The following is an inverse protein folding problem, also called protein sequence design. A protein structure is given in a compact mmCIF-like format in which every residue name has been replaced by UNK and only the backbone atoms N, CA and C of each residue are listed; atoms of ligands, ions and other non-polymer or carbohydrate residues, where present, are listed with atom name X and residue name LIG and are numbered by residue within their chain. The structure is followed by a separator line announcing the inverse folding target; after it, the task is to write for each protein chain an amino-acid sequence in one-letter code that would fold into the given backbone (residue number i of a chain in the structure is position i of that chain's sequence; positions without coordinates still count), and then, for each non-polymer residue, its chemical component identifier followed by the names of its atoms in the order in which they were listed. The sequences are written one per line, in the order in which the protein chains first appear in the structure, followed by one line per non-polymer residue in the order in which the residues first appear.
data_IF_137668927104
#
_entry.id   IF_137668927104
#
_cell.length_a   1.000
_cell.length_b   1.000
_cell.length_c   1.000
_cell.angle_alpha   90.00
_cell.angle_beta   90.00
_cell.angle_gamma   90.00
#
_symmetry.space_group_name_H-M   'P 1'
#
loop_
_entity.id
_entity.type
_entity.pdbx_description
1 polymer ?
#
# COMPACT_ATOMS: atom_id res chain seq x y z
N UNK A 1 -6.61 14.07 -13.55
CA UNK A 1 -6.65 13.43 -12.48
C UNK A 1 -7.69 13.43 -11.99
N UNK A 2 -8.36 12.27 -11.54
CA UNK A 2 -9.76 11.92 -11.23
C UNK A 2 -9.38 12.89 -9.91
N UNK A 3 -10.27 12.97 -8.91
CA UNK A 3 -10.60 13.71 -7.71
C UNK A 3 -10.27 12.63 -6.66
N UNK A 4 -9.76 12.57 -5.38
CA UNK A 4 -9.20 11.62 -4.54
C UNK A 4 -10.62 10.85 -4.21
N UNK A 5 -11.85 11.40 -4.45
CA UNK A 5 -13.06 10.46 -3.76
C UNK A 5 -13.34 9.44 -4.71
N UNK A 6 -12.99 9.95 -6.33
CA UNK A 6 -13.19 9.30 -7.15
C UNK A 6 -12.14 7.40 -7.03
N UNK A 7 -10.76 8.08 -6.52
CA UNK A 7 -9.67 6.85 -6.51
C UNK A 7 -10.09 6.21 -5.05
N UNK A 8 -10.53 6.80 -4.18
CA UNK A 8 -11.02 6.01 -3.32
C UNK A 8 -12.28 5.18 -3.44
N UNK A 9 -13.22 5.58 -3.53
CA UNK A 9 -14.58 4.81 -3.93
C UNK A 9 -13.85 3.61 -4.99
N UNK A 10 -13.21 4.06 -6.18
CA UNK A 10 -12.47 2.69 -7.16
C UNK A 10 -11.89 1.86 -6.17
N UNK A 11 -11.03 2.16 -5.66
CA UNK A 11 -9.88 1.36 -5.09
C UNK A 11 -10.70 0.60 -3.99
N UNK A 12 -11.73 1.42 -3.14
CA UNK A 12 -12.83 0.58 -2.05
C UNK A 12 -13.02 -0.44 -2.69
N UNK A 13 -14.09 -0.37 -4.04
CA UNK A 13 -14.86 -1.18 -4.67
C UNK A 13 -14.28 -2.53 -5.40
N UNK A 14 -13.17 -1.99 -6.11
CA UNK A 14 -12.58 -3.22 -6.37
C UNK A 14 -11.84 -4.06 -5.78
N UNK A 15 -11.34 -3.49 -4.96
CA UNK A 15 -10.45 -4.18 -4.25
C UNK A 15 -11.26 -5.13 -2.83
N UNK A 16 -12.47 -4.72 -2.44
CA UNK A 16 -13.36 -5.13 -1.87
C UNK A 16 -14.41 -6.60 -2.29
N UNK A 17 -14.63 -6.39 -3.63
CA UNK A 17 -15.21 -7.29 -4.61
C UNK A 17 -14.07 -8.55 -4.58
N UNK A 18 -12.80 -8.05 -4.76
CA UNK A 18 -11.91 -8.86 -4.56
C UNK A 18 -11.27 -9.46 -3.66
N UNK A 19 -11.31 -8.95 -2.32
CA UNK A 19 -11.27 -9.94 -1.04
C UNK A 19 -12.69 -10.86 -0.70
N UNK A 20 -13.69 -10.02 -0.90
CA UNK A 20 -14.85 -11.20 -1.01
C UNK A 20 -14.83 -12.55 -1.40
N UNK A 21 -14.71 -12.26 -3.03
CA UNK A 21 -14.65 -13.67 -3.79
C UNK A 21 -12.88 -14.38 -3.23
N UNK A 22 -12.19 -13.97 -2.60
CA UNK A 22 -10.98 -14.59 -2.06
C UNK A 22 -11.75 -15.74 -0.77
N UNK A 23 -12.49 -14.76 -0.07
CA UNK A 23 -13.45 -15.86 1.52
C UNK A 23 -14.21 -16.56 0.62
N UNK A 24 -15.31 -16.08 -0.69
CA UNK A 24 -15.95 -17.23 -1.05
C UNK A 24 -15.45 -18.80 -1.46
N UNK A 25 -14.37 -18.62 -2.16
CA UNK A 25 -13.37 -19.32 -2.65
C UNK A 25 -12.63 -20.09 -1.32
N UNK A 26 -12.44 -19.20 -0.32
CA UNK A 26 -12.33 -20.07 0.75
C UNK A 26 -10.55 -20.67 1.49
N UNK A 27 -10.02 -19.41 0.49
CA UNK A 27 -8.29 -19.20 0.27
C UNK A 27 -8.41 -18.38 1.72
N UNK A 28 -8.38 -17.86 1.85
CA UNK A 28 -8.62 -16.71 3.06
C UNK A 28 -9.78 -16.55 4.33
N UNK A 29 -8.76 -16.41 5.18
CA UNK A 29 -9.66 -15.75 6.86
C UNK A 29 -10.76 -14.48 6.71
N UNK A 30 -11.58 -14.20 7.14
CA UNK A 30 -12.48 -12.64 6.88
C UNK A 30 -11.68 -11.70 7.42
N UNK A 31 -11.01 -11.75 8.37
CA UNK A 31 -9.46 -11.19 8.96
C UNK A 31 -8.56 -10.65 8.32
N UNK A 32 -8.32 -11.70 7.05
CA UNK A 32 -7.06 -11.60 6.16
C UNK A 32 -7.89 -10.82 4.86
N UNK A 33 -9.11 -10.81 4.82
CA UNK A 33 -9.47 -10.49 3.86
C UNK A 33 -9.95 -8.51 3.88
N UNK A 34 -10.35 -8.31 4.89
CA UNK A 34 -10.75 -6.77 5.98
C UNK A 34 -8.82 -6.01 5.92
N UNK A 35 -8.50 -6.99 6.19
CA UNK A 35 -6.72 -6.52 5.76
C UNK A 35 -6.91 -6.39 4.66
N UNK A 36 -6.69 -7.45 3.71
CA UNK A 36 -6.36 -6.47 1.90
C UNK A 36 -7.16 -5.57 1.36
N UNK A 37 -8.88 -5.71 1.97
CA UNK A 37 -9.48 -4.66 1.20
C UNK A 37 -8.39 -3.38 1.42
N UNK A 38 -8.37 -2.89 3.20
CA UNK A 38 -7.51 -2.03 3.71
C UNK A 38 -6.36 -1.60 2.93
N UNK A 39 -5.46 -2.54 2.73
CA UNK A 39 -4.52 -1.97 2.48
C UNK A 39 -4.74 -2.01 0.58
N UNK A 40 -5.10 -2.45 -0.14
CA UNK A 40 -5.46 -1.99 -1.65
C UNK A 40 -6.21 -0.83 -1.80
N UNK A 41 -6.84 -0.12 -0.11
CA UNK A 41 -7.56 0.77 -0.68
C UNK A 41 -6.58 2.43 -0.29
N UNK A 42 -5.42 1.68 0.73
CA UNK A 42 -4.61 2.37 0.67
C UNK A 42 -3.48 2.44 -0.83
N UNK A 43 -3.44 1.39 -1.34
CA UNK A 43 -2.96 1.52 -2.67
C UNK A 43 -3.52 2.18 -3.60
N UNK A 44 -4.82 2.24 -3.69
CA UNK A 44 -5.62 3.61 -4.80
C UNK A 44 -5.24 5.21 -4.28
N UNK A 45 -5.05 5.15 -3.20
CA UNK A 45 -4.61 6.45 -2.56
C UNK A 45 -2.77 7.24 -2.97
N UNK A 46 -1.89 5.81 -2.91
CA UNK A 46 -0.49 5.94 -2.17
C UNK A 46 0.29 6.81 -3.54
N UNK A 47 -0.48 6.89 -5.10
CA UNK A 47 0.71 7.66 -6.15
C UNK A 47 0.61 8.94 -5.35
N UNK A 48 -0.50 10.10 -5.18
CA UNK A 48 -0.88 11.26 -4.53
C UNK A 48 -0.33 11.86 -3.66
N UNK A 49 0.61 10.80 -2.87
CA UNK A 49 1.74 11.42 -1.65
C UNK A 49 2.97 12.18 -1.93
N UNK A 50 3.09 12.35 -3.31
CA UNK A 50 3.83 13.25 -3.60
C UNK A 50 3.37 15.03 -3.55
N UNK A 51 2.22 15.12 -3.55
CA UNK A 51 1.21 16.50 -3.09
C UNK A 51 1.57 16.75 -1.87
N UNK A 52 2.63 17.84 -1.45
CA UNK A 52 2.58 18.58 -0.29
C UNK A 52 1.03 18.69 0.73
N UNK A 53 0.52 18.97 -0.19
CA UNK A 53 -0.79 19.53 0.52
C UNK A 53 -1.75 18.43 0.13
N UNK A 54 -2.14 16.84 -0.42
CA UNK A 54 -2.68 16.19 -1.20
C UNK A 54 -3.64 15.30 0.80
N UNK A 55 -4.66 15.54 0.17
CA UNK A 55 -5.59 14.40 1.65
C UNK A 55 -5.04 13.38 1.23
N UNK A 56 -5.12 12.33 0.48
CA UNK A 56 -4.05 11.34 0.05
C UNK A 56 -3.25 11.18 1.37
N UNK A 57 -2.03 12.11 1.16
CA UNK A 57 -1.11 12.35 2.05
C UNK A 57 -1.32 12.19 3.37
N UNK A 58 -2.20 12.53 4.17
CA UNK A 58 -3.09 13.05 5.48
C UNK A 58 -3.46 11.80 5.40
N UNK A 59 -4.35 11.12 4.88
CA UNK A 59 -5.21 9.61 5.26
C UNK A 59 -4.27 8.20 5.40
N UNK A 60 -2.79 8.84 4.48
CA UNK A 60 -1.94 7.42 4.73
C UNK A 60 -0.69 7.69 5.82
N UNK A 61 -0.55 9.02 5.67
CA UNK A 61 0.48 9.07 6.93
C UNK A 61 -0.60 8.89 8.75
N UNK A 62 -1.96 9.10 8.65
CA UNK A 62 -2.66 8.71 10.08
C UNK A 62 -2.82 7.83 9.84
N UNK A 63 -3.20 6.82 9.03
CA UNK A 63 -3.41 5.33 9.28
C UNK A 63 -2.05 4.47 9.68
N UNK A 64 -0.93 4.96 8.86
CA UNK A 64 0.40 4.94 9.01
C UNK A 64 0.75 5.42 10.90
N UNK A 65 0.28 6.17 11.06
CA UNK A 65 0.92 6.38 12.52
C UNK A 65 -0.11 6.05 13.86
N UNK A 66 -1.18 6.06 13.14
CA UNK A 66 -2.27 4.59 14.06
C UNK A 66 -1.87 3.15 14.52
N UNK A 67 -1.35 2.74 13.18
CA UNK A 67 -0.75 1.45 12.80
C UNK A 67 0.38 1.22 14.18
N UNK A 68 1.20 2.29 13.77
CA UNK A 68 2.86 2.02 14.25
C UNK A 68 2.53 2.44 16.16
N UNK A 69 1.80 2.96 16.25
CA UNK A 69 1.18 3.05 18.01
C UNK A 69 0.41 2.02 18.50
N UNK A 70 -0.40 0.91 17.92
CA UNK A 70 -0.73 0.13 17.98
C UNK A 70 -0.11 -1.03 18.00
N UNK A 71 1.12 -1.29 17.01
CA UNK A 71 2.39 -1.87 17.30
C UNK A 71 3.24 -1.78 18.04
N UNK A 72 3.65 -0.67 18.52
CA UNK A 72 4.51 -0.36 19.15
C UNK A 72 4.02 -0.57 20.98
N UNK A 73 2.42 -0.05 21.03
CA UNK A 73 1.48 -0.53 22.60
C UNK A 73 1.44 -2.34 22.99
N UNK A 74 1.42 -2.75 21.34
CA UNK A 74 1.32 -4.32 21.49
C UNK A 74 2.71 -4.66 22.27
N UNK A 75 3.84 -4.25 21.54
CA UNK A 75 5.23 -4.50 21.71
C UNK A 75 5.80 -4.51 23.52
N UNK A 76 4.90 -3.25 23.86
CA UNK A 76 5.31 -2.54 25.36
C UNK A 76 4.19 -3.36 26.32
N UNK A 77 3.24 -3.84 25.63
CA UNK A 77 1.86 -4.40 27.03
C UNK A 77 2.33 -5.76 26.69
N UNK A 78 2.83 -6.01 25.71
CA UNK A 78 2.76 -8.01 25.20
C UNK A 78 4.12 -8.41 25.93
N UNK A 79 5.00 -7.91 26.61
CA UNK A 79 6.35 -8.10 27.44
C UNK A 79 6.02 -8.10 28.63
N UNK A 80 5.08 -6.95 29.16
CA UNK A 80 5.30 -6.40 30.53
C UNK A 80 4.65 -7.51 31.60
N UNK A 81 5.14 -8.55 32.16
CA UNK A 81 4.50 -9.23 33.67
C UNK A 81 4.71 -7.99 34.35
N UNK A 82 4.98 -7.09 34.50
CA UNK A 82 4.61 -5.50 35.25
C UNK A 82 3.53 -4.82 34.70
N UNK A 83 2.92 -4.32 35.80
CA UNK A 83 1.60 -3.07 35.40
C UNK A 83 2.03 -2.05 34.71
N UNK A 84 1.83 -1.60 32.99
CA UNK A 84 2.51 -1.02 32.71
C UNK A 84 1.37 0.46 32.70
N UNK A 85 2.32 1.86 33.81
CA UNK A 85 2.11 2.92 33.80
C UNK A 85 1.18 3.50 33.38
N UNK A 86 0.25 4.32 33.79
CA UNK A 86 -0.82 4.95 32.45
C UNK A 86 0.59 6.23 31.37
N UNK A 87 0.93 6.85 32.34
CA UNK A 87 2.06 7.46 31.93
C UNK A 87 3.28 6.83 30.59
N UNK A 88 3.34 5.89 30.26
CA UNK A 88 3.70 5.06 29.44
C UNK A 88 3.26 4.82 28.47
N UNK A 89 1.50 4.71 28.72
CA UNK A 89 0.66 4.26 27.66
C UNK A 89 0.34 5.25 27.03
N UNK A 90 0.34 6.34 27.34
CA UNK A 90 -0.02 8.15 27.10
C UNK A 90 1.07 8.66 26.08
N UNK A 91 2.71 8.30 26.57
CA UNK A 91 3.71 9.31 26.45
C UNK A 91 4.31 8.20 25.08
N UNK A 92 4.33 7.50 24.68
CA UNK A 92 4.85 5.93 23.77
C UNK A 92 4.09 6.64 22.62
N UNK A 93 2.65 6.19 22.13
CA UNK A 93 2.08 6.86 20.89
C UNK A 93 2.12 8.45 20.64
N UNK A 94 2.29 9.17 22.02
CA UNK A 94 2.43 10.48 21.94
C UNK A 94 3.85 11.07 20.64
N UNK A 95 4.40 10.36 21.43
CA UNK A 95 6.28 10.37 20.85
C UNK A 95 6.13 10.04 19.50
N UNK A 96 5.53 8.57 19.25
CA UNK A 96 5.40 8.20 17.80
C UNK A 96 4.52 9.21 16.99
N UNK A 97 3.72 9.79 17.46
CA UNK A 97 2.77 10.57 16.39
C UNK A 97 4.15 12.09 16.30
N UNK A 98 4.10 12.57 17.43
CA UNK A 98 4.96 13.65 16.78
C UNK A 98 6.26 13.51 16.23
N UNK A 99 7.21 12.35 16.15
CA UNK A 99 7.66 11.58 15.60
C UNK A 99 7.23 11.38 13.98
N UNK A 100 6.60 10.85 13.79
CA UNK A 100 5.93 10.60 12.10
C UNK A 100 5.87 12.35 11.63
N UNK A 101 4.73 13.12 12.49
CA UNK A 101 4.74 13.91 11.94
C UNK A 101 5.05 15.35 11.77
N UNK A 102 5.83 15.32 12.62
CA UNK A 102 6.78 16.50 12.31
C UNK A 102 8.22 16.02 11.87
N UNK A 103 9.17 15.17 11.85
CA UNK A 103 9.89 14.79 11.34
C UNK A 103 10.07 13.89 10.04
N UNK A 104 9.61 12.22 9.99
CA UNK A 104 9.55 11.98 8.92
C UNK A 104 8.28 12.45 7.59
N UNK A 105 7.11 13.21 8.10
CA UNK A 105 6.33 14.08 7.42
C UNK A 105 7.40 14.99 6.22
N UNK A 106 8.38 15.61 7.09
CA UNK A 106 9.12 16.58 6.29
C UNK A 106 10.08 16.41 6.19
N UNK A 107 10.69 15.24 6.13
CA UNK A 107 11.80 14.71 5.44
C UNK A 107 11.48 13.90 4.54
N UNK A 108 10.45 13.38 4.07
CA UNK A 108 9.78 13.13 2.67
C UNK A 108 9.08 13.79 2.50
N UNK A 109 8.43 15.24 2.85
CA UNK A 109 8.14 16.02 1.64
C UNK A 109 8.99 16.54 0.66
N UNK A 110 10.64 16.83 1.19
CA UNK A 110 11.91 17.26 0.52
C UNK A 110 12.20 16.02 0.08
N UNK A 111 11.95 14.74 -0.16
CA UNK A 111 12.07 13.66 -1.04
C UNK A 111 11.43 13.65 -2.26
N UNK A 112 10.02 13.87 -1.70
CA UNK A 112 9.45 14.19 -2.86
C UNK A 112 8.89 14.81 -3.71
N UNK A 113 9.80 16.26 -3.24
CA UNK A 113 9.48 17.25 -3.88
C UNK A 113 9.22 17.32 -5.31
N UNK A 114 10.11 16.07 -5.55
CA UNK A 114 10.11 15.86 -7.08
C UNK A 114 8.79 15.30 -8.21
N UNK A 115 8.09 15.89 -8.26
CA UNK A 115 6.89 15.52 -8.56
C UNK A 115 6.50 14.76 -9.72
N UNK A 116 6.06 13.50 -9.82
CA UNK A 116 5.96 12.58 -11.34
C UNK A 116 6.77 11.24 -10.55
N UNK A 117 7.43 11.26 -9.13
CA UNK A 117 8.65 9.70 -9.04
C UNK A 117 7.43 8.74 -8.29
N UNK A 118 6.46 9.17 -7.38
CA UNK A 118 5.06 8.40 -7.07
C UNK A 118 4.27 8.00 -8.30
N UNK A 119 4.14 8.74 -9.36
CA UNK A 119 3.45 8.13 -10.71
C UNK A 119 4.26 7.18 -11.35
N UNK A 120 5.03 6.45 -10.88
CA UNK A 120 5.80 5.32 -11.71
C UNK A 120 5.38 4.46 -11.38
N UNK A 121 5.09 3.42 -11.95
CA UNK A 121 5.04 1.78 -12.14
C UNK A 121 6.22 0.98 -11.57
N UNK A 122 7.42 1.47 -11.48
CA UNK A 122 8.67 0.84 -10.54
C UNK A 122 8.40 1.27 -9.08
N UNK A 123 8.00 2.17 -8.91
CA UNK A 123 7.89 3.28 -7.59
C UNK A 123 6.83 2.06 -6.95
N UNK A 124 5.02 2.00 -8.12
CA UNK A 124 4.40 1.27 -7.41
C UNK A 124 5.16 -0.75 -6.85
N UNK A 125 6.11 -1.30 -7.69
CA UNK A 125 6.44 -2.53 -7.68
C UNK A 125 7.59 -2.44 -6.28
N UNK A 126 8.47 -1.09 -6.52
CA UNK A 126 9.13 -1.14 -5.00
C UNK A 126 8.78 -0.90 -3.98
N UNK A 127 7.47 -0.07 -3.63
CA UNK A 127 6.84 -0.47 -2.36
C UNK A 127 6.00 -1.23 -2.13
N UNK A 128 5.57 -2.31 -3.30
CA UNK A 128 4.54 -3.75 -2.65
C UNK A 128 5.70 -4.50 -2.26
N UNK A 129 7.16 -4.77 -2.58
CA UNK A 129 7.98 -5.56 -2.37
C UNK A 129 8.62 -4.94 -1.14
N UNK A 130 8.73 -4.15 -0.68
CA UNK A 130 8.82 -3.61 0.76
C UNK A 130 7.67 -4.12 1.70
N UNK A 131 6.61 -3.53 0.95
CA UNK A 131 5.24 -4.52 1.96
C UNK A 131 5.14 -5.79 2.13
N UNK A 132 5.86 -6.93 0.81
CA UNK A 132 5.43 -7.97 1.19
C UNK A 132 6.42 -8.31 2.58
N UNK A 133 7.87 -7.90 2.28
CA UNK A 133 8.66 -8.36 3.10
C UNK A 133 8.41 -7.72 4.76
N UNK A 134 8.14 -6.26 4.48
CA UNK A 134 7.64 -6.03 6.24
C UNK A 134 7.06 -7.00 6.62
N UNK A 135 5.33 -7.28 5.79
CA UNK A 135 4.44 -8.02 6.04
C UNK A 135 4.89 -9.47 6.59
N UNK A 136 5.54 -9.60 6.03
CA UNK A 136 5.84 -11.28 5.76
C UNK A 136 7.31 -11.43 7.30
N UNK A 137 7.86 -10.68 7.74
CA UNK A 137 8.83 -10.34 9.33
C UNK A 137 7.55 -10.22 10.34
N UNK A 138 6.31 -9.31 9.64
CA UNK A 138 5.55 -8.69 11.20
C UNK A 138 4.44 -10.04 11.16
N UNK A 139 3.83 -10.89 10.30
CA UNK A 139 3.20 -11.84 10.26
C UNK A 139 3.68 -13.14 10.94
N UNK A 140 4.98 -13.35 10.42
CA UNK A 140 5.30 -14.41 10.49
C UNK A 140 5.49 -15.10 12.04
N UNK A 141 4.92 -14.24 13.45
CA UNK A 141 4.34 -14.94 14.52
C UNK A 141 3.06 -14.33 14.72
N UNK A 142 2.19 -13.87 13.84
CA UNK A 142 0.49 -13.34 14.09
C UNK A 142 -0.55 -14.01 13.29
N UNK A 143 -0.18 -14.74 11.84
CA UNK A 143 -1.20 -15.18 10.84
C UNK A 143 -0.76 -16.64 10.44
N UNK A 144 -1.74 -17.66 9.98
CA UNK A 144 -1.26 -19.11 9.50
C UNK A 144 -1.20 -18.39 8.23
N UNK A 145 0.08 -19.22 7.70
CA UNK A 145 0.69 -18.90 6.08
C UNK A 145 1.27 -17.39 5.90
N UNK A 146 2.11 -17.18 6.45
CA UNK A 146 2.61 -15.58 6.57
C UNK A 146 2.93 -15.39 5.10
N UNK A 147 3.88 -15.79 4.19
CA UNK A 147 4.16 -16.18 3.05
C UNK A 147 3.16 -15.66 2.24
N UNK A 148 1.95 -16.12 1.97
CA UNK A 148 0.70 -16.13 1.03
C UNK A 148 0.28 -14.81 1.44
N UNK A 149 0.09 -14.49 3.26
CA UNK A 149 -0.58 -13.13 3.24
C UNK A 149 0.35 -12.35 2.71
N UNK A 150 1.37 -12.27 3.05
CA UNK A 150 2.61 -11.37 2.52
C UNK A 150 2.79 -11.03 1.27
N UNK A 151 2.31 -12.01 0.34
CA UNK A 151 2.27 -11.64 -1.31
C UNK A 151 0.85 -10.95 -1.31
N UNK A 152 -0.11 -11.63 -1.07
CA UNK A 152 -1.51 -11.17 -1.22
C UNK A 152 -1.80 -9.69 -0.73
N UNK A 153 -0.98 -8.97 0.34
CA UNK A 153 -0.95 -7.70 0.53
C UNK A 153 -0.02 -7.07 -0.21
N UNK A 154 1.14 -7.58 -1.02
CA UNK A 154 1.57 -6.65 -1.68
C UNK A 154 1.16 -6.20 -3.38
N UNK A 155 -0.03 -7.86 -3.29
CA UNK A 155 -1.13 -7.80 -4.39
C UNK A 155 -1.66 -6.96 -4.47
N UNK A 156 -2.29 -6.77 -3.37
CA UNK A 156 -3.58 -5.69 -3.77
C UNK A 156 -3.13 -4.35 -3.20
N UNK A 157 -1.93 -3.99 -2.71
CA UNK A 157 -1.78 -2.62 -2.58
C UNK A 157 -1.03 -2.62 -4.24
N UNK A 158 -0.82 -2.85 -4.91
CA UNK A 158 -0.40 -2.80 -6.58
C UNK A 158 -1.62 -2.97 -6.98
N UNK A 159 -2.68 -3.98 -7.02
CA UNK A 159 -3.89 -3.67 -7.73
C UNK A 159 -4.99 -2.13 -7.58
N UNK A 160 -4.44 -1.52 -6.07
CA UNK A 160 -4.74 -0.35 -5.67
C UNK A 160 -4.39 0.57 -6.83
N UNK A 161 -2.61 0.60 -6.42
CA UNK A 161 -1.86 1.42 -7.22
C UNK A 161 -2.14 1.73 -8.85
N UNK A 162 -2.39 0.50 -9.57
CA UNK A 162 -2.02 0.51 -11.17
C UNK A 162 -3.66 1.02 -11.18
N UNK A 163 -4.42 0.73 -10.52
CA UNK A 163 -5.83 1.40 -10.48
C UNK A 163 -5.75 2.55 -10.57
N UNK A 164 -5.59 3.19 -9.34
CA UNK A 164 -4.85 4.97 -9.21
C UNK A 164 -4.54 5.61 -10.72
N UNK A 165 -3.01 4.74 -11.34
CA UNK A 165 -2.79 5.30 -12.29
C UNK A 165 -3.37 4.88 -14.14
N UNK A 166 -4.10 4.26 -13.82
CA UNK A 166 -5.14 3.87 -14.84
C UNK A 166 -5.91 4.47 -15.08
N UNK A 167 -6.60 5.03 -13.87
CA UNK A 167 -8.06 6.09 -13.71
C UNK A 167 -7.60 7.29 -14.24
N UNK A 168 -6.28 7.86 -13.94
CA UNK A 168 -5.75 9.16 -14.22
C UNK A 168 -5.68 9.04 -15.47
N UNK A 169 -4.89 7.93 -16.39
CA UNK A 169 -4.72 8.01 -17.76
C UNK A 169 -6.03 7.81 -18.43
N UNK A 170 -7.44 7.31 -18.10
CA UNK A 170 -8.53 6.77 -18.43
C UNK A 170 -9.10 8.83 -18.39
N UNK A 171 -9.10 9.52 -17.10
CA UNK A 171 -9.57 10.99 -17.19
C UNK A 171 -8.81 11.82 -17.54
N UNK A 172 -7.40 11.41 -18.72
CA UNK A 172 -6.73 12.67 -19.41
C UNK A 172 -7.32 12.29 -21.01
N UNK A 173 -8.67 11.85 -20.96
CA UNK A 173 -9.27 11.65 -22.62
C UNK A 173 -10.60 12.11 -22.23
N UNK A 174 -10.74 13.18 -23.01
CA UNK A 174 -12.36 14.15 -23.17
C UNK A 174 -12.97 13.17 -23.89
N UNK A 175 -13.92 12.37 -23.40
CA UNK A 175 -14.71 11.50 -24.32
C UNK A 175 -16.07 12.18 -25.08
N UNK A 176 -16.42 13.49 -24.23
CA UNK A 176 -17.30 14.56 -25.27
C UNK A 176 -16.77 14.90 -26.25
N UNK A 177 -15.69 14.91 -26.54
CA UNK A 177 -14.68 15.38 -27.72
C UNK A 177 -13.64 15.21 -28.51
N UNK A 178 -14.03 13.61 -28.18
CA UNK A 178 -12.50 12.57 -28.38
C UNK A 178 -11.51 13.10 -28.59
N UNK A 179 -11.30 14.05 -27.43
CA UNK A 179 -9.70 14.73 -27.86
C UNK A 179 -9.22 14.15 -26.45
N UNK A 180 -7.32 14.00 -26.77
CA UNK A 180 -6.44 13.66 -26.09
C UNK A 180 -6.36 14.69 -25.42
N UNK A 181 -6.03 15.03 -24.00
CA UNK A 181 -5.27 15.99 -22.76
C UNK A 181 -3.76 15.83 -23.43
N UNK A 182 -3.16 17.04 -23.22
CA UNK A 182 -1.59 16.65 -23.10
C UNK A 182 -1.26 15.83 -22.12
N UNK A 183 -2.04 15.44 -21.15
CA UNK A 183 -1.19 14.74 -19.87
C UNK A 183 -1.90 13.23 -20.45
N UNK A 184 -1.97 12.74 -21.54
CA UNK A 184 -1.91 11.55 -21.69
C UNK A 184 -0.97 10.89 -21.89
N UNK A 185 -0.71 9.35 -21.58
CA UNK A 185 0.90 8.80 -21.45
C UNK A 185 1.38 9.34 -20.56
N UNK A 186 0.92 10.10 -19.53
CA UNK A 186 2.01 10.11 -18.16
C UNK A 186 1.57 9.48 -17.19
N UNK A 187 0.32 9.19 -16.92
CA UNK A 187 0.32 8.84 -15.58
C UNK A 187 0.90 6.83 -15.42
N UNK A 188 1.36 6.85 -16.54
CA UNK A 188 1.62 5.04 -16.68
C UNK A 188 3.27 4.94 -17.29
N UNK A 189 3.74 5.78 -16.56
CA UNK A 189 5.62 5.94 -16.95
C UNK A 189 6.03 4.93 -16.09
N UNK A 190 7.05 3.98 -16.58
CA UNK A 190 7.82 2.66 -16.25
C UNK A 190 8.50 3.52 -15.27
N UNK A 191 9.33 4.84 -14.99
CA UNK A 191 10.61 5.11 -14.21
C UNK A 191 10.11 6.30 -14.09
N UNK A 192 10.74 7.03 -13.26
CA UNK A 192 11.10 8.55 -12.79
C UNK A 192 11.67 9.06 -13.91
N UNK A 193 11.41 10.27 -14.44
CA UNK A 193 11.78 11.03 -15.82
C UNK A 193 12.48 11.93 -14.95
N UNK A 194 14.07 12.02 -15.60
CA UNK A 194 14.90 13.20 -15.38
C UNK A 194 15.46 12.64 -13.76
N UNK A 195 15.44 11.52 -13.42
CA UNK A 195 15.66 11.14 -12.03
C UNK A 195 16.64 10.06 -11.95
N UNK A 196 18.04 10.27 -12.34
CA UNK A 196 18.63 8.59 -13.15
C UNK A 196 18.60 7.99 -11.18
N UNK A 197 19.25 8.93 -10.32
CA UNK A 197 19.47 8.69 -9.13
C UNK A 197 18.36 7.43 -8.57
N UNK A 198 17.33 8.31 -8.49
CA UNK A 198 15.95 7.97 -7.80
C UNK A 198 15.49 6.58 -8.40
N UNK A 199 15.29 6.87 -9.79
CA UNK A 199 15.50 5.54 -10.64
C UNK A 199 15.79 4.08 -10.59
N UNK A 200 17.76 4.28 -10.45
CA UNK A 200 18.08 3.38 -9.89
C UNK A 200 18.06 2.65 -8.53
N UNK A 201 17.91 3.83 -7.68
CA UNK A 201 17.40 3.46 -5.99
C UNK A 201 16.14 1.93 -6.15
N UNK A 202 15.06 2.65 -7.13
CA UNK A 202 14.04 2.38 -6.77
C UNK A 202 14.03 0.73 -7.62
N UNK A 203 14.69 0.89 -8.74
CA UNK A 203 15.54 -0.61 -9.16
C UNK A 203 16.46 -1.75 -8.34
N UNK A 204 17.19 -0.86 -7.68
CA UNK A 204 18.09 -1.35 -6.74
C UNK A 204 17.04 -1.84 -5.61
N UNK A 205 15.88 -1.31 -5.09
CA UNK A 205 14.92 -1.70 -3.82
C UNK A 205 13.82 -2.95 -4.78
N UNK A 206 13.66 -3.11 -6.09
CA UNK A 206 12.79 -4.04 -6.50
C UNK A 206 14.11 -5.27 -6.96
N UNK A 207 15.51 -5.31 -7.03
CA UNK A 207 16.25 -6.17 -7.28
C UNK A 207 16.28 -6.90 -5.40
N UNK A 208 16.76 -6.05 -4.73
CA UNK A 208 16.78 -6.15 -3.27
C UNK A 208 15.49 -6.93 -2.64
N UNK A 209 14.67 -6.32 -2.47
CA UNK A 209 13.40 -6.60 -2.35
C UNK A 209 12.87 -8.10 -2.67
N UNK A 210 13.15 -8.15 -3.93
CA UNK A 210 12.57 -9.61 -4.73
C UNK A 210 13.65 -10.86 -3.72
N UNK A 211 14.76 -10.53 -4.01
CA UNK A 211 15.71 -11.33 -3.41
C UNK A 211 15.47 -11.74 -2.09
N UNK A 212 14.85 -11.28 -0.84
CA UNK A 212 14.26 -11.21 0.39
C UNK A 212 13.12 -11.69 0.41
N UNK A 213 12.09 -11.72 -0.52
CA UNK A 213 10.80 -11.83 -0.26
C UNK A 213 10.78 -13.61 0.03
N UNK A 214 9.47 -13.63 0.43
CA UNK A 214 9.44 -15.00 0.79
C UNK A 214 8.64 -15.93 -0.54
N UNK A 215 8.97 -17.11 -0.36
CA UNK A 215 8.91 -17.99 -1.76
C UNK A 215 7.13 -17.90 -1.88
N UNK A 216 6.48 -17.76 -3.27
CA UNK A 216 5.28 -17.74 -3.92
C UNK A 216 4.60 -18.74 -4.20
N UNK A 217 4.86 -19.68 -3.91
CA UNK A 217 3.87 -21.00 -4.46
C UNK A 217 3.06 -20.93 -4.01
N UNK A 218 2.35 -20.58 -2.60
CA UNK A 218 1.23 -20.71 -2.15
C UNK A 218 0.27 -19.32 -2.48
N UNK A 219 0.76 -18.19 -2.46
CA UNK A 219 0.34 -17.08 -3.20
C UNK A 219 0.09 -17.34 -4.90
N UNK A 220 0.75 -18.06 -6.01
CA UNK A 220 0.53 -18.29 -7.17
C UNK A 220 -1.04 -19.71 -7.11
N UNK A 221 -0.59 -20.45 -6.17
CA UNK A 221 -1.82 -21.43 -6.08
C UNK A 221 -3.11 -20.74 -5.75
N UNK A 222 -3.07 -20.37 -5.12
CA UNK A 222 -4.53 -19.24 -4.53
C UNK A 222 -5.01 -18.23 -5.94
N UNK A 223 -4.11 -17.30 -6.40
CA UNK A 223 -4.50 -17.01 -7.47
C UNK A 223 -4.93 -17.98 -8.85
N UNK A 224 -4.60 -19.21 -9.11
CA UNK A 224 -4.81 -20.22 -10.02
C UNK A 224 -5.49 -21.23 -10.04
N UNK A 225 -5.77 -21.76 -8.75
CA UNK A 225 -6.34 -23.01 -8.74
C UNK A 225 -8.14 -22.16 -8.01
N UNK A 226 -8.95 -22.07 -8.99
CA UNK A 226 -10.17 -21.74 -9.19
C UNK A 226 -10.91 -22.81 -8.52
N UNK A 227 -10.80 -24.22 -8.19
CA UNK A 227 -11.83 -25.54 -8.48
C UNK A 227 -12.72 -25.42 -7.37
N UNK A 228 -12.68 -24.53 -6.14
CA UNK A 228 -12.99 -24.68 -4.78
C UNK A 228 -14.23 -23.39 -5.18
N UNK A 229 -14.25 -22.67 -6.18
CA UNK A 229 -15.01 -21.45 -5.82
C UNK A 229 -16.40 -21.82 -6.11
N UNK A 230 -17.25 -21.70 -5.05
CA UNK A 230 -19.13 -21.85 -5.37
C UNK A 230 -19.11 -20.23 -5.84
N UNK A 231 -20.57 -19.99 -6.75
CA UNK A 231 -21.37 -18.83 -6.69
C UNK A 231 -22.41 -19.09 -5.60
N UNK A 232 -22.87 -20.39 -5.31
CA UNK A 232 -24.24 -20.53 -4.20
C UNK A 232 -23.76 -21.62 -3.49
#
# INVERSE_FOLDING_TARGET
MANFETHLKAGVAVTGIAAATLVAKGDITIQTALWLWFIGSIGSLYPDIDSDSSTSLEVIYGAMSIALCFGAMHYVIGDAHTPTGLLRLLLIPLAIYLFLHQVLLRIFKKITAHRGACHSIIFGIANTLVLVNVTFYLAGHLVIKPAMTAWLTGFFFLVGFLLHLLMDEINSVEFSRFKLKNSFGTALKLLPENHILLSVSLVAICVVGYWYSPNMTEFIHVLSNWNHFKFY
#
